data_IF_989601901370
#
_entry.id   IF_989601901370
#
_cell.length_a   1.000
_cell.length_b   1.000
_cell.length_c   1.000
_cell.angle_alpha   90.00
_cell.angle_beta   90.00
_cell.angle_gamma   90.00
#
_symmetry.space_group_name_H-M   'P 1'
#
loop_
_entity.id
_entity.type
_entity.pdbx_description
1 polymer ?
#
# COMPACT_ATOMS: atom_id res chain seq x y z
N UNK A 1 -24.54 21.97 -9.05
CA UNK A 1 -23.96 21.88 -7.09
C UNK A 1 -24.19 22.50 -6.52
N UNK A 2 -24.75 22.29 -5.16
CA UNK A 2 -24.61 23.34 -4.30
C UNK A 2 -23.29 23.51 -3.74
N UNK A 3 -22.88 25.27 -4.04
CA UNK A 3 -21.85 25.62 -3.04
C UNK A 3 -21.89 25.14 -1.48
N UNK A 4 -20.94 24.99 -1.27
CA UNK A 4 -20.87 24.50 0.34
C UNK A 4 -20.83 25.43 1.16
N UNK A 5 -21.28 25.47 2.47
CA UNK A 5 -21.51 26.56 3.16
C UNK A 5 -19.90 26.45 4.05
N UNK A 6 -19.82 27.76 4.76
CA UNK A 6 -18.67 27.93 5.32
C UNK A 6 -18.18 27.12 6.34
N UNK A 7 -19.86 26.90 7.23
CA UNK A 7 -19.72 25.78 8.31
C UNK A 7 -19.40 24.49 7.79
N UNK A 8 -19.53 24.19 6.73
CA UNK A 8 -19.36 22.85 6.40
C UNK A 8 -17.62 22.64 6.12
N UNK A 9 -17.16 24.01 5.30
CA UNK A 9 -16.19 23.86 5.22
C UNK A 9 -14.90 24.43 6.59
N UNK A 10 -15.70 24.65 7.83
CA UNK A 10 -14.76 24.66 9.10
C UNK A 10 -15.10 23.17 9.63
N UNK A 11 -16.34 22.48 9.60
CA UNK A 11 -16.69 20.84 9.80
C UNK A 11 -15.65 20.14 9.32
N UNK A 12 -15.29 20.03 7.87
CA UNK A 12 -14.53 19.21 7.21
C UNK A 12 -12.84 19.55 7.58
N UNK A 13 -12.44 20.82 7.70
CA UNK A 13 -10.82 21.39 8.46
C UNK A 13 -10.66 20.68 10.22
N UNK A 14 -12.12 20.94 10.87
CA UNK A 14 -12.02 20.57 12.12
C UNK A 14 -11.40 18.84 12.00
N UNK A 15 -12.68 18.25 11.51
CA UNK A 15 -11.94 16.63 11.11
C UNK A 15 -11.15 15.92 11.16
N UNK A 16 -10.38 17.16 9.72
CA UNK A 16 -8.99 16.82 9.44
C UNK A 16 -8.23 16.80 10.40
N UNK A 17 -8.13 18.43 11.35
CA UNK A 17 -7.64 18.51 12.47
C UNK A 17 -7.22 17.12 13.12
N UNK A 18 -8.32 16.80 14.16
CA UNK A 18 -9.00 15.58 14.96
C UNK A 18 -8.61 14.38 14.25
N UNK A 19 -8.32 13.95 13.06
CA UNK A 19 -7.62 12.86 12.66
C UNK A 19 -6.32 13.13 12.54
N UNK A 20 -5.55 14.31 11.84
CA UNK A 20 -4.64 14.47 12.02
C UNK A 20 -3.90 14.00 13.48
N UNK A 21 -4.59 14.73 14.42
CA UNK A 21 -4.16 14.56 15.96
C UNK A 21 -3.73 13.15 16.14
N UNK A 22 -4.77 12.24 15.81
CA UNK A 22 -4.86 11.20 16.42
C UNK A 22 -4.19 10.00 15.74
N UNK A 23 -3.17 10.32 14.46
CA UNK A 23 -2.25 9.77 13.87
C UNK A 23 -1.28 10.24 14.68
N UNK A 24 -1.11 10.87 15.61
CA UNK A 24 0.35 12.06 15.65
C UNK A 24 1.07 11.33 16.55
N UNK A 25 0.46 10.09 17.77
CA UNK A 25 1.39 9.11 18.13
C UNK A 25 2.12 8.08 17.48
N UNK A 26 1.40 7.86 16.26
CA UNK A 26 1.61 6.49 15.78
C UNK A 26 2.89 7.18 14.72
N UNK A 27 2.57 8.12 14.08
CA UNK A 27 4.10 9.09 13.55
C UNK A 27 5.10 9.14 14.64
N UNK A 28 4.87 9.78 15.96
CA UNK A 28 6.09 9.96 17.12
C UNK A 28 6.73 8.36 17.18
N UNK A 29 6.04 7.37 17.00
CA UNK A 29 6.72 5.94 17.66
C UNK A 29 7.50 5.85 16.39
N UNK A 30 7.58 6.16 15.01
CA UNK A 30 8.38 5.69 14.45
C UNK A 30 10.14 6.55 14.08
N UNK A 31 10.22 7.73 15.24
CA UNK A 31 11.18 8.08 15.76
C UNK A 31 11.92 7.29 16.94
N UNK A 32 11.18 6.19 17.27
CA UNK A 32 11.79 4.85 18.26
C UNK A 32 12.25 3.77 17.54
N UNK A 33 11.68 3.76 16.55
CA UNK A 33 11.73 2.34 15.74
C UNK A 33 12.86 1.90 15.37
N UNK A 34 13.33 0.98 16.01
CA UNK A 34 14.83 -0.17 15.60
C UNK A 34 14.64 -1.78 14.82
N UNK A 35 15.27 -2.08 14.75
CA UNK A 35 15.43 -3.08 14.12
C UNK A 35 15.59 -4.57 14.97
N UNK A 36 15.01 -5.58 14.74
CA UNK A 36 14.74 -6.56 15.67
C UNK A 36 14.05 -8.00 14.70
N UNK A 37 14.93 -8.99 15.53
CA UNK A 37 14.52 -10.42 15.23
C UNK A 37 14.46 -10.52 13.48
N UNK A 38 13.88 -10.81 12.94
CA UNK A 38 14.32 -11.50 11.66
C UNK A 38 14.75 -10.39 10.30
N UNK A 39 14.55 -9.24 11.09
CA UNK A 39 15.45 -7.86 9.67
C UNK A 39 16.85 -7.91 9.96
N UNK A 40 17.36 -8.31 10.71
CA UNK A 40 19.07 -8.47 10.91
C UNK A 40 19.25 -9.95 10.04
N UNK A 41 18.07 -11.33 9.83
CA UNK A 41 18.22 -12.59 9.21
C UNK A 41 18.10 -11.91 7.89
N UNK A 42 17.12 -11.02 7.14
CA UNK A 42 17.04 -10.57 5.80
C UNK A 42 18.14 -9.65 5.69
N UNK A 43 18.36 -8.84 5.93
CA UNK A 43 19.70 -8.49 5.47
C UNK A 43 21.25 -8.88 5.74
N UNK A 44 21.02 -10.34 5.85
CA UNK A 44 22.11 -11.25 5.46
C UNK A 44 21.88 -12.25 4.05
N UNK A 45 20.54 -11.86 3.47
CA UNK A 45 20.13 -12.61 2.26
C UNK A 45 20.80 -11.48 1.27
N UNK A 46 20.98 -10.16 1.68
CA UNK A 46 21.48 -9.55 0.07
C UNK A 46 22.49 -8.97 0.33
N UNK A 47 24.06 -10.04 -0.12
CA UNK A 47 25.00 -9.93 0.16
C UNK A 47 25.97 -8.99 -0.47
N UNK A 48 25.50 -8.44 -1.70
CA UNK A 48 25.96 -7.76 -2.01
C UNK A 48 25.09 -6.51 -2.20
N UNK A 49 26.23 -5.62 -2.10
CA UNK A 49 25.46 -3.92 -1.98
C UNK A 49 25.00 -3.43 -3.18
N UNK A 50 24.71 -4.09 -4.12
CA UNK A 50 24.16 -3.17 -5.28
C UNK A 50 22.84 -4.07 -6.12
N UNK A 51 21.89 -3.50 -7.06
CA UNK A 51 21.09 -3.89 -7.36
C UNK A 51 20.76 -5.24 -7.93
N UNK A 52 21.77 -5.43 -8.65
CA UNK A 52 22.08 -6.89 -9.40
C UNK A 52 21.93 -8.23 -8.08
N UNK A 53 22.85 -7.91 -6.55
CA UNK A 53 22.56 -8.69 -5.70
C UNK A 53 21.48 -8.13 -4.77
N UNK A 54 20.66 -7.96 -4.87
CA UNK A 54 18.67 -7.93 -4.82
C UNK A 54 18.75 -8.51 -5.68
N UNK A 55 18.78 -8.56 -6.78
CA UNK A 55 17.90 -9.93 -7.92
C UNK A 55 18.32 -10.80 -7.76
N UNK A 56 19.61 -11.26 -7.12
CA UNK A 56 19.97 -12.61 -7.01
C UNK A 56 19.73 -13.22 -6.05
N UNK A 57 19.52 -12.17 -4.52
CA UNK A 57 19.20 -12.50 -3.49
C UNK A 57 17.40 -12.73 -3.25
N UNK A 58 16.62 -12.41 -4.03
CA UNK A 58 15.56 -12.53 -4.43
C UNK A 58 14.89 -13.71 -5.23
N UNK A 59 15.94 -14.23 -6.52
CA UNK A 59 16.06 -15.20 -7.10
C UNK A 59 16.11 -16.68 -6.30
N UNK A 60 16.96 -16.54 -5.42
CA UNK A 60 17.59 -17.69 -4.63
C UNK A 60 16.87 -17.98 -3.62
N UNK A 61 16.32 -16.75 -2.88
CA UNK A 61 14.77 -16.61 -1.81
C UNK A 61 14.43 -17.62 -2.11
N UNK A 62 13.37 -16.97 -3.44
CA UNK A 62 12.69 -17.71 -4.03
C UNK A 62 12.92 -18.83 -4.33
N UNK A 63 13.55 -19.65 -4.83
CA UNK A 63 14.01 -20.99 -5.19
C UNK A 63 14.06 -21.79 -3.78
N UNK A 64 14.54 -21.45 -3.09
CA UNK A 64 14.60 -21.93 -1.54
C UNK A 64 13.52 -21.96 -0.30
N UNK A 65 12.97 -20.99 -0.76
CA UNK A 65 11.73 -20.56 0.94
C UNK A 65 10.62 -20.11 0.61
N UNK A 66 10.32 -19.47 0.00
CA UNK A 66 8.92 -18.97 -0.65
C UNK A 66 8.46 -17.82 -1.63
N UNK A 67 7.43 -17.54 -2.08
CA UNK A 67 7.14 -16.97 -3.43
C UNK A 67 7.44 -15.61 -3.85
N UNK A 68 7.67 -14.84 -2.22
CA UNK A 68 7.22 -13.16 -1.91
C UNK A 68 8.26 -12.78 -2.25
N UNK A 69 8.48 -12.45 -3.89
CA UNK A 69 9.28 -12.08 -4.95
C UNK A 69 9.40 -10.37 -4.56
N UNK A 70 7.89 -9.29 -4.29
CA UNK A 70 8.25 -8.25 -4.35
C UNK A 70 8.25 -7.89 -2.73
N UNK A 71 8.01 -8.83 -2.10
CA UNK A 71 8.19 -8.22 -0.83
C UNK A 71 9.97 -8.17 -0.42
N UNK A 72 10.41 -9.25 -0.87
CA UNK A 72 11.94 -9.64 -0.91
C UNK A 72 12.43 -8.34 -1.63
N UNK A 73 11.70 -7.97 -3.09
CA UNK A 73 12.73 -6.79 -3.66
C UNK A 73 12.82 -5.71 -2.96
N UNK A 74 11.49 -5.48 -2.17
CA UNK A 74 11.35 -4.25 -1.38
C UNK A 74 12.67 -4.35 -0.15
N UNK A 75 12.34 -5.00 0.57
CA UNK A 75 13.43 -5.47 1.58
C UNK A 75 14.62 -5.25 1.38
N UNK A 76 15.46 -5.77 0.02
CA UNK A 76 16.59 -6.19 -0.42
C UNK A 76 16.99 -4.31 -1.07
N UNK A 77 15.90 -3.73 -1.58
CA UNK A 77 16.08 -2.43 -1.96
C UNK A 77 16.37 -1.29 -0.82
N UNK A 78 15.79 -1.81 0.31
CA UNK A 78 15.89 -0.93 1.53
C UNK A 78 16.97 -1.25 2.54
N UNK A 79 17.36 -2.64 2.55
CA UNK A 79 18.48 -2.59 3.15
C UNK A 79 19.82 -3.06 2.86
N UNK A 80 19.80 -2.91 1.28
CA UNK A 80 20.81 -2.48 0.33
C UNK A 80 21.74 -1.43 0.66
N UNK A 81 20.91 -0.52 0.13
CA UNK A 81 21.58 1.13 0.03
C UNK A 81 21.44 1.80 1.07
N UNK A 82 20.83 1.32 2.21
CA UNK A 82 20.60 2.13 3.24
C UNK A 82 20.84 1.78 4.76
N UNK A 83 21.51 2.63 5.01
CA UNK A 83 22.31 2.06 6.78
C UNK A 83 21.02 1.68 7.48
N UNK A 84 20.66 0.39 8.11
CA UNK A 84 19.43 -0.25 8.15
C UNK A 84 18.80 0.53 9.89
N UNK A 85 20.03 0.75 10.68
CA UNK A 85 19.69 1.31 12.02
C UNK A 85 19.44 2.11 12.18
N UNK A 86 20.07 3.30 11.30
CA UNK A 86 20.24 4.93 11.29
C UNK A 86 18.52 5.58 10.05
N UNK A 87 18.54 4.27 9.55
CA UNK A 87 16.77 4.66 8.83
C UNK A 87 15.97 3.93 9.23
N UNK A 88 16.06 3.19 10.50
CA UNK A 88 14.74 2.15 10.46
C UNK A 88 13.54 3.18 10.71
N UNK A 89 13.22 4.15 11.21
CA UNK A 89 12.43 4.82 11.11
C UNK A 89 11.19 5.48 10.37
N UNK A 90 12.20 5.31 9.18
CA UNK A 90 11.39 5.39 7.72
C UNK A 90 10.19 4.80 7.11
N UNK A 91 10.72 3.77 7.08
CA UNK A 91 9.90 3.01 6.46
C UNK A 91 8.43 2.87 6.99
N UNK A 92 7.92 3.18 8.49
CA UNK A 92 6.65 3.18 9.09
C UNK A 92 5.99 4.73 8.48
N UNK A 93 6.50 5.77 8.29
CA UNK A 93 6.35 6.90 7.60
C UNK A 93 5.49 6.62 5.98
N UNK A 94 6.56 5.90 5.41
CA UNK A 94 6.15 5.88 3.66
C UNK A 94 4.89 5.04 3.70
N UNK A 95 5.51 4.05 4.37
CA UNK A 95 4.16 2.95 4.29
C UNK A 95 2.25 3.65 5.51
N UNK A 96 2.42 4.51 6.07
CA UNK A 96 1.25 5.52 5.94
C UNK A 96 0.66 6.40 5.37
N UNK A 97 1.77 6.99 4.48
CA UNK A 97 1.40 8.07 2.89
C UNK A 97 1.03 7.03 2.14
N UNK A 98 1.76 6.08 2.24
CA UNK A 98 1.34 5.25 1.12
C UNK A 98 -0.17 4.65 0.67
N UNK A 99 -0.29 4.16 2.32
CA UNK A 99 -1.86 4.01 2.52
C UNK A 99 -2.86 4.58 2.48
N UNK A 100 -2.39 5.98 3.14
CA UNK A 100 -3.24 7.07 2.60
C UNK A 100 -3.46 7.59 1.13
N UNK A 101 -2.45 7.92 0.32
CA UNK A 101 -2.41 7.73 -1.32
C UNK A 101 -3.00 6.87 -1.50
N UNK A 102 -3.17 5.82 -1.34
CA UNK A 102 -3.64 4.23 -1.92
C UNK A 102 -4.99 4.57 -1.84
N UNK A 103 -5.38 4.83 -0.39
CA UNK A 103 -6.73 4.88 0.17
C UNK A 103 -7.55 5.80 -1.18
N UNK A 104 -7.15 7.61 -0.85
CA UNK A 104 -7.11 8.79 -1.48
C UNK A 104 -7.47 8.16 -3.03
N UNK A 105 -6.55 7.59 -3.78
CA UNK A 105 -6.60 6.98 -5.05
C UNK A 105 -8.33 5.88 -5.41
N UNK A 106 -8.17 5.32 -4.88
CA UNK A 106 -9.39 4.16 -4.67
C UNK A 106 -10.76 5.28 -4.58
N UNK A 107 -10.99 5.95 -3.66
CA UNK A 107 -12.04 6.36 -3.66
C UNK A 107 -12.65 7.50 -4.22
N UNK A 108 -11.39 7.91 -4.62
CA UNK A 108 -11.43 9.33 -6.20
C UNK A 108 -12.29 8.68 -7.43
N UNK A 109 -11.65 7.28 -7.58
CA UNK A 109 -12.13 5.83 -8.48
C UNK A 109 -13.27 5.60 -8.26
N UNK A 110 -13.99 5.76 -6.83
CA UNK A 110 -15.43 4.73 -6.58
C UNK A 110 -16.63 5.98 -6.64
N UNK A 111 -15.73 7.59 -6.48
CA UNK A 111 -16.79 9.11 -6.45
C UNK A 111 -16.83 9.70 -7.93
N UNK A 112 -16.68 8.80 -8.66
CA UNK A 112 -16.51 9.04 -10.38
C UNK A 112 -15.43 10.29 -10.35
N UNK A 113 -14.36 10.60 -9.51
CA UNK A 113 -13.60 11.68 -9.58
C UNK A 113 -14.28 13.25 -8.95
N UNK A 114 -15.69 13.32 -8.18
CA UNK A 114 -15.91 14.15 -7.62
C UNK A 114 -14.87 15.21 -7.21
N UNK A 115 -15.58 16.67 -7.61
CA UNK A 115 -14.13 17.58 -7.62
C UNK A 115 -13.93 17.79 -6.17
N UNK A 116 -14.56 17.83 -4.97
CA UNK A 116 -14.54 17.74 -3.79
C UNK A 116 -13.51 17.19 -3.17
N UNK A 117 -12.09 17.62 -3.75
CA UNK A 117 -11.01 16.95 -3.26
C UNK A 117 -10.67 16.71 -1.22
N UNK A 118 -10.77 17.75 -0.96
CA UNK A 118 -10.78 18.29 0.65
C UNK A 118 -11.60 17.10 1.48
N UNK A 119 -13.21 16.53 0.93
CA UNK A 119 -13.89 16.01 1.67
C UNK A 119 -13.00 14.32 0.93
N UNK A 120 -12.92 13.72 0.04
CA UNK A 120 -12.15 12.85 -0.16
C UNK A 120 -11.09 12.36 0.67
N UNK A 121 -9.95 14.01 0.79
CA UNK A 121 -9.02 13.67 1.90
C UNK A 121 -9.12 13.10 3.23
N UNK A 122 -10.59 13.94 3.62
CA UNK A 122 -10.60 13.38 4.86
C UNK A 122 -11.64 12.04 5.08
N UNK A 123 -12.27 12.02 4.15
CA UNK A 123 -12.65 10.22 4.49
C UNK A 123 -11.00 9.43 4.06
N UNK A 124 -10.24 9.65 3.06
CA UNK A 124 -9.22 8.91 3.23
C UNK A 124 -8.53 8.30 4.35
N UNK A 125 -8.14 9.61 5.03
CA UNK A 125 -7.59 9.71 6.41
C UNK A 125 -8.33 9.68 7.74
N UNK A 126 -9.25 9.59 7.42
CA UNK A 126 -9.95 8.74 8.07
C UNK A 126 -9.93 7.32 8.49
N UNK A 127 -10.34 6.83 7.21
CA UNK A 127 -10.38 5.14 6.68
C UNK A 127 -8.99 4.97 7.44
N UNK A 128 -8.37 5.37 7.30
CA UNK A 128 -6.49 5.24 7.71
C UNK A 128 -6.23 5.13 8.78
N UNK A 129 -6.93 6.67 9.40
CA UNK A 129 -6.67 6.36 11.62
C UNK A 129 -7.89 4.87 11.92
N UNK A 130 -8.91 5.14 11.31
CA UNK A 130 -9.44 4.23 11.58
C UNK A 130 -8.88 2.56 11.43
N UNK A 131 -8.85 2.08 10.44
CA UNK A 131 -7.47 0.88 10.43
C UNK A 131 -6.52 1.08 11.29
N UNK A 132 -5.58 2.05 11.75
CA UNK A 132 -4.54 1.88 12.41
C UNK A 132 -5.21 1.94 13.46
N UNK A 133 -5.86 2.41 14.26
CA UNK A 133 -6.74 2.56 15.75
C UNK A 133 -7.21 0.89 15.77
N UNK A 134 -7.55 0.39 15.07
CA UNK A 134 -8.56 -0.68 15.09
C UNK A 134 -7.47 -2.17 14.93
N UNK A 135 -6.10 -1.40 14.24
CA UNK A 135 -5.55 -2.81 13.94
C UNK A 135 -4.90 -3.54 15.45
N UNK A 136 -5.06 -4.96 15.46
CA UNK A 136 -4.45 -5.29 17.28
C UNK A 136 -2.99 -5.31 17.28
N UNK A 137 -1.93 -5.71 16.03
CA UNK A 137 -0.98 -5.42 16.19
C UNK A 137 -0.24 -4.40 15.01
N UNK A 138 -0.40 -2.97 15.84
CA UNK A 138 0.16 -1.78 14.64
C UNK A 138 1.25 -2.31 14.38
N UNK A 139 2.18 -2.63 15.52
CA UNK A 139 3.59 -2.63 15.58
C UNK A 139 3.99 -4.02 14.54
N UNK A 140 3.41 -4.68 14.02
CA UNK A 140 3.70 -5.99 12.83
C UNK A 140 3.17 -5.38 11.54
N UNK A 141 1.79 -4.36 11.86
CA UNK A 141 1.57 -3.76 10.56
C UNK A 141 2.88 -2.09 9.52
N UNK A 142 2.79 -2.33 10.75
CA UNK A 142 4.04 -0.74 10.40
C UNK A 142 5.28 -0.40 10.48
N UNK A 143 6.06 -0.75 11.53
CA UNK A 143 6.96 -0.46 12.77
C UNK A 143 8.01 -2.18 12.22
N UNK A 144 7.15 -2.93 12.35
CA UNK A 144 8.92 -4.55 12.24
C UNK A 144 8.44 -4.53 10.46
N UNK A 145 9.43 -4.01 9.81
CA UNK A 145 9.96 -3.93 8.85
C UNK A 145 9.69 -5.33 7.61
N UNK A 146 9.85 -5.99 8.16
CA UNK A 146 9.69 -7.39 7.37
C UNK A 146 8.47 -7.45 6.84
N UNK A 147 7.60 -7.38 8.21
CA UNK A 147 6.67 -8.13 8.27
C UNK A 147 5.37 -7.10 7.56
N UNK A 148 6.04 -5.63 7.75
CA UNK A 148 5.47 -4.28 7.01
C UNK A 148 5.44 -4.64 5.47
N UNK A 149 6.93 -4.23 5.15
CA UNK A 149 7.14 -5.04 3.34
C UNK A 149 6.21 -6.50 3.06
N UNK A 150 5.76 -7.16 3.76
CA UNK A 150 5.16 -8.08 3.35
C UNK A 150 3.71 -7.70 2.99
N UNK A 151 2.79 -7.18 4.39
CA UNK A 151 1.49 -7.10 4.57
C UNK A 151 0.65 -6.38 4.49
N UNK A 152 1.51 -4.98 4.84
CA UNK A 152 1.00 -3.19 4.54
C UNK A 152 1.43 -2.90 3.51
N UNK A 153 2.92 -3.30 2.63
CA UNK A 153 2.99 -2.87 1.40
C UNK A 153 2.18 -3.59 0.07
N UNK A 154 2.00 -5.15 0.32
CA UNK A 154 0.38 -5.33 0.14
C UNK A 154 -0.66 -4.99 -0.36
N UNK A 155 -1.33 -4.47 0.90
CA UNK A 155 -2.72 -4.30 1.40
C UNK A 155 -2.66 -2.47 0.56
N UNK A 156 -1.68 -1.89 0.54
CA UNK A 156 -1.55 -0.41 0.09
C UNK A 156 -1.39 -0.52 -1.50
N UNK A 157 -0.68 -1.94 -1.96
CA UNK A 157 -0.98 -2.05 -3.64
C UNK A 157 -1.90 -2.61 -3.77
N UNK A 158 -2.98 -3.20 -3.25
CA UNK A 158 -4.34 -4.01 -3.40
C UNK A 158 -4.90 -2.35 -3.63
N UNK A 159 -4.87 -1.45 -2.56
CA UNK A 159 -5.96 -0.18 -2.62
C UNK A 159 -5.66 0.23 -3.89
N UNK A 160 -4.22 0.59 -4.35
CA UNK A 160 -4.14 1.15 -5.50
C UNK A 160 -4.61 0.61 -6.83
N UNK A 161 -4.49 -1.29 -6.78
CA UNK A 161 -4.91 -1.57 -7.94
C UNK A 161 -6.22 -1.59 -8.25
N UNK A 162 -6.93 -1.96 -7.28
CA UNK A 162 -8.68 -1.54 -6.76
C UNK A 162 -9.17 0.05 -7.93
N UNK A 163 -8.30 1.01 -6.92
CA UNK A 163 -8.52 2.26 -7.83
C UNK A 163 -7.75 2.11 -8.99
N UNK A 164 -6.89 1.77 -9.73
CA UNK A 164 -6.43 1.26 -11.05
C UNK A 164 -7.49 1.07 -12.06
N UNK A 165 -7.86 -0.15 -11.48
CA UNK A 165 -9.39 -0.77 -12.17
C UNK A 165 -10.53 -0.25 -12.50
N UNK A 166 -11.18 0.33 -11.42
CA UNK A 166 -12.03 1.15 -11.68
C UNK A 166 -11.86 2.77 -12.59
N UNK A 167 -10.59 2.77 -13.00
CA UNK A 167 -10.14 4.14 -13.84
C UNK A 167 -10.31 3.28 -15.04
N UNK A 168 -9.10 1.80 -15.16
CA UNK A 168 -9.74 1.15 -16.72
C UNK A 168 -11.15 0.54 -17.10
N UNK A 169 -11.77 0.82 -15.82
CA UNK A 169 -13.57 0.98 -16.20
C UNK A 169 -13.95 1.96 -17.16
N UNK A 170 -13.60 3.16 -16.54
CA UNK A 170 -13.82 4.29 -16.45
C UNK A 170 -13.49 4.83 -17.90
N UNK A 171 -12.26 4.51 -18.10
CA UNK A 171 -11.17 5.10 -19.44
C UNK A 171 -10.21 3.81 -20.28
N UNK A 172 -10.91 2.89 -20.53
CA UNK A 172 -10.43 1.78 -21.03
C UNK A 172 -9.40 2.22 -22.38
N UNK A 173 -9.02 3.26 -22.95
CA UNK A 173 -8.40 3.74 -23.84
C UNK A 173 -7.33 3.94 -23.23
N UNK A 174 -7.25 4.26 -22.02
CA UNK A 174 -5.60 5.02 -21.71
C UNK A 174 -4.72 3.52 -21.45
N UNK A 175 -4.05 2.89 -22.24
CA UNK A 175 -3.04 1.74 -22.23
C UNK A 175 -2.49 2.21 -21.03
N UNK A 176 -1.56 3.42 -20.64
CA UNK A 176 -0.86 3.83 -19.45
C UNK A 176 -1.66 2.99 -18.28
N UNK A 177 -2.58 3.21 -17.76
CA UNK A 177 -3.74 2.74 -17.16
C UNK A 177 -3.46 1.11 -17.24
N UNK A 178 -3.45 0.44 -17.81
CA UNK A 178 -3.19 -0.90 -18.57
C UNK A 178 -1.99 -1.28 -18.21
N UNK A 179 -1.03 -1.15 -18.17
CA UNK A 179 0.36 -1.25 -18.07
C UNK A 179 0.30 -0.95 -16.37
N UNK A 180 -0.23 0.05 -16.06
CA UNK A 180 -0.22 0.41 -14.56
C UNK A 180 -0.57 -1.13 -13.97
N UNK A 181 -1.78 -0.76 -14.20
CA UNK A 181 -2.76 -2.48 -13.49
C UNK A 181 -1.80 -3.51 -13.72
N UNK A 182 -1.68 -3.98 -14.88
CA UNK A 182 -0.96 -4.83 -14.70
C UNK A 182 0.79 -5.25 -13.93
N UNK A 183 1.45 -4.13 -13.90
CA UNK A 183 2.33 -3.79 -12.89
C UNK A 183 1.88 -4.01 -11.36
N UNK A 184 0.67 -3.22 -11.24
CA UNK A 184 0.47 -3.47 -10.16
C UNK A 184 0.01 -4.59 -9.27
N UNK A 185 -0.85 -5.45 -10.28
CA UNK A 185 -1.09 -7.08 -9.92
C UNK A 185 -0.11 -7.49 -9.80
N UNK A 186 0.81 -7.35 -10.64
CA UNK A 186 2.58 -8.51 -10.63
C UNK A 186 2.77 -8.05 -9.09
N UNK A 187 3.22 -7.08 -8.48
CA UNK A 187 3.63 -6.67 -7.69
C UNK A 187 2.58 -7.17 -6.32
N UNK A 188 1.61 -6.86 -6.26
CA UNK A 188 0.60 -7.30 -5.08
C UNK A 188 0.71 -8.79 -4.80
N UNK A 189 0.56 -9.78 -6.13
CA UNK A 189 0.71 -11.22 -6.11
C UNK A 189 2.21 -11.39 -5.48
N UNK A 190 3.46 -11.11 -5.34
CA UNK A 190 4.52 -11.19 -5.05
C UNK A 190 4.54 -10.33 -3.99
N UNK A 191 3.58 -10.06 -2.63
CA UNK A 191 3.89 -9.71 -2.05
C UNK A 191 3.76 -10.83 -0.65
N UNK A 192 2.63 -11.97 -0.78
CA UNK A 192 1.92 -12.76 0.17
C UNK A 192 1.44 -14.16 -0.86
N UNK A 193 1.28 -14.92 -0.45
CA UNK A 193 0.16 -16.27 -0.89
C UNK A 193 -0.99 -15.19 -0.78
N UNK A 194 -1.42 -14.76 0.30
CA UNK A 194 -2.50 -14.28 1.04
C UNK A 194 -3.18 -13.12 -0.38
N UNK A 195 -2.43 -11.88 -0.47
CA UNK A 195 -2.64 -11.28 -1.55
C UNK A 195 -2.77 -11.97 -2.88
N UNK A 196 -1.93 -13.37 -3.38
CA UNK A 196 -2.09 -13.62 -4.76
C UNK A 196 -3.18 -14.60 -4.66
N UNK A 197 -4.34 -15.39 -3.92
CA UNK A 197 -5.32 -15.51 -3.99
C UNK A 197 -6.32 -14.32 -4.03
N UNK A 198 -6.22 -13.82 -2.92
CA UNK A 198 -7.19 -12.38 -3.10
C UNK A 198 -7.28 -12.42 -4.96
N UNK A 199 -5.83 -11.68 -5.54
CA UNK A 199 -5.60 -11.48 -6.57
C UNK A 199 -6.48 -12.41 -7.85
N UNK A 200 -6.62 -13.49 -7.59
CA UNK A 200 -6.87 -14.15 -8.66
C UNK A 200 -8.16 -14.75 -8.38
N UNK A 201 -8.95 -14.50 -6.73
CA UNK A 201 -10.35 -14.40 -7.43
C UNK A 201 -11.06 -13.05 -7.82
N UNK A 202 -10.43 -12.07 -7.19
CA UNK A 202 -10.97 -10.64 -8.01
C UNK A 202 -10.81 -10.39 -9.27
N UNK A 203 -9.55 -10.88 -9.99
CA UNK A 203 -9.53 -11.27 -11.32
C UNK A 203 -10.36 -12.33 -12.26
N UNK A 204 -10.59 -13.28 -11.73
CA UNK A 204 -11.92 -14.33 -11.72
C UNK A 204 -12.71 -13.50 -11.51
N UNK A 205 -13.55 -12.94 -10.77
CA UNK A 205 -15.07 -12.33 -10.65
C UNK A 205 -15.11 -11.38 -11.72
N UNK A 206 -13.78 -10.00 -12.27
CA UNK A 206 -14.23 -9.44 -12.48
C UNK A 206 -14.54 -10.01 -14.30
N UNK A 207 -13.42 -11.41 -14.82
CA UNK A 207 -13.59 -12.03 -16.20
C UNK A 207 -15.23 -12.36 -15.98
N UNK A 208 -15.38 -13.29 -15.42
CA UNK A 208 -16.47 -13.71 -15.75
C UNK A 208 -18.10 -12.78 -15.33
N UNK A 209 -18.03 -11.45 -14.32
CA UNK A 209 -18.78 -10.52 -15.04
C UNK A 209 -18.66 -10.31 -15.90
N UNK A 210 -17.78 -9.35 -16.60
CA UNK A 210 -17.30 -9.32 -18.05
C UNK A 210 -18.02 -10.01 -19.09
N UNK A 211 -17.81 -11.52 -18.82
CA UNK A 211 -18.26 -12.25 -19.41
C UNK A 211 -20.00 -12.48 -19.84
N UNK A 212 -20.46 -12.24 -18.29
CA UNK A 212 -21.93 -12.27 -18.41
C UNK A 212 -22.94 -11.62 -18.76
N UNK A 213 -22.03 -10.13 -18.26
CA UNK A 213 -22.51 -8.80 -19.39
C UNK A 213 -22.70 -8.46 -20.53
N UNK A 214 -21.68 -9.16 -21.42
CA UNK A 214 -21.55 -9.58 -23.02
C UNK A 214 -22.08 -10.40 -23.69
N UNK A 215 -22.66 -11.43 -22.86
CA UNK A 215 -23.48 -12.92 -23.43
C UNK A 215 -25.02 -12.37 -23.94
N UNK A 216 -25.24 -12.38 -25.01
CA UNK A 216 -26.53 -12.30 -25.54
C UNK A 216 -27.84 -12.73 -25.06
#
# INVERSE_FOLDING_TARGET
MAKETKAEQWAQAGLLLAIIVALLPFWGLAGFNHPSGDNFCYTNVFNDPDIDGVIEGVIDWRRRWNGRYFALFLMGSYFVPFDMIATYRYPPLVLFAGWCLAGYYLLRGLTGFSDNRLRTTAVALGLCALYTLTMPLVSNGFYHVTGAFQYQAGNILTLATLGCLLRIVARPERYGQLFLGAALVFAVVGCTELHMVLMVILMSAITLYGYWVRSP
#
